data_IF_933504798024
#
_entry.id   IF_933504798024
#
_cell.length_a   1.000
_cell.length_b   1.000
_cell.length_c   1.000
_cell.angle_alpha   90.00
_cell.angle_beta   90.00
_cell.angle_gamma   90.00
#
_symmetry.space_group_name_H-M   'P 1'
#
loop_
_entity.id
_entity.type
_entity.pdbx_description
1 polymer ?
#
# COMPACT_ATOMS: atom_id res chain seq x y z
N UNK A 1 -12.78 18.33 -22.05
CA UNK A 1 -11.72 17.08 -22.22
C UNK A 1 -11.88 16.33 -20.68
N UNK A 2 -12.26 15.33 -20.64
CA UNK A 2 -12.49 14.38 -19.53
C UNK A 2 -12.19 13.36 -19.79
N UNK A 3 -12.22 12.46 -18.47
CA UNK A 3 -11.67 10.99 -18.83
C UNK A 3 -10.92 10.25 -19.28
N UNK A 4 -9.44 10.09 -19.29
CA UNK A 4 -8.72 9.00 -20.20
C UNK A 4 -8.97 7.51 -19.68
N UNK A 5 -9.04 7.04 -21.09
CA UNK A 5 -9.00 5.28 -20.26
C UNK A 5 -7.75 4.23 -21.39
N UNK A 6 -7.64 3.04 -21.59
CA UNK A 6 -6.85 2.31 -22.04
C UNK A 6 -7.58 2.21 -23.25
N UNK A 7 -6.98 1.88 -24.48
CA UNK A 7 -8.17 1.20 -25.36
C UNK A 7 -8.17 0.18 -25.11
N UNK A 8 -6.98 -0.80 -24.29
CA UNK A 8 -7.43 -2.06 -24.15
C UNK A 8 -7.67 -2.66 -22.97
N UNK A 9 -6.93 -3.41 -22.13
CA UNK A 9 -7.02 -3.99 -20.32
C UNK A 9 -6.49 -2.90 -19.40
N UNK A 10 -7.57 -2.78 -18.74
CA UNK A 10 -6.40 -1.94 -17.39
C UNK A 10 -5.09 -2.65 -17.42
N UNK A 11 -5.04 -3.92 -17.59
CA UNK A 11 -4.55 -4.93 -17.18
C UNK A 11 -2.99 -4.40 -17.54
N UNK A 12 -2.62 -3.37 -18.89
CA UNK A 12 -1.51 -2.98 -19.89
C UNK A 12 -1.29 -1.89 -18.45
N UNK A 13 -1.80 -1.16 -17.75
CA UNK A 13 -0.62 -0.23 -16.78
C UNK A 13 0.16 -1.73 -15.97
N UNK A 14 -0.82 -2.38 -15.49
CA UNK A 14 -0.55 -3.14 -14.05
C UNK A 14 1.09 -4.13 -15.09
N UNK A 15 0.90 -4.27 -16.21
CA UNK A 15 2.54 -4.96 -16.73
C UNK A 15 2.98 -4.46 -17.24
N UNK A 16 2.96 -2.76 -17.73
CA UNK A 16 4.12 -1.57 -18.03
C UNK A 16 4.80 -1.73 -16.37
N UNK A 17 3.96 -1.09 -14.91
CA UNK A 17 4.56 -0.84 -13.87
C UNK A 17 5.54 -1.97 -13.48
N UNK A 18 4.75 -2.96 -13.70
CA UNK A 18 5.69 -4.42 -13.25
C UNK A 18 7.04 -4.54 -13.76
N UNK A 19 6.47 -4.04 -14.98
CA UNK A 19 8.32 -4.50 -16.37
C UNK A 19 9.16 -3.13 -15.74
N UNK A 20 8.51 -2.47 -15.68
CA UNK A 20 9.91 -1.09 -14.91
C UNK A 20 10.32 -1.09 -14.07
N UNK A 21 9.58 -1.87 -12.48
CA UNK A 21 9.86 -2.19 -11.55
C UNK A 21 10.95 -3.54 -11.50
N UNK A 22 10.46 -3.86 -12.52
CA UNK A 22 11.81 -5.19 -12.15
C UNK A 22 13.10 -4.59 -13.45
N UNK A 23 12.65 -3.89 -14.40
CA UNK A 23 14.33 -3.15 -15.16
C UNK A 23 15.02 -2.61 -13.82
N UNK A 24 14.42 -1.86 -13.06
CA UNK A 24 15.07 -0.84 -12.41
C UNK A 24 16.22 -2.09 -10.92
N UNK A 25 15.58 -2.80 -10.76
CA UNK A 25 16.07 -3.91 -9.71
C UNK A 25 15.52 -3.66 -8.68
N UNK A 26 13.97 -3.56 -8.43
CA UNK A 26 12.73 -3.55 -7.65
C UNK A 26 12.40 -4.81 -7.24
N UNK A 27 12.54 -5.34 -6.22
CA UNK A 27 12.20 -6.56 -5.48
C UNK A 27 10.63 -6.31 -5.15
N UNK A 28 9.77 -7.00 -5.74
CA UNK A 28 8.00 -7.41 -5.32
C UNK A 28 7.78 -8.77 -4.45
N UNK A 29 7.71 -8.61 -3.51
CA UNK A 29 7.15 -10.14 -2.42
C UNK A 29 5.57 -9.89 -2.64
N UNK A 30 4.97 -10.80 -2.81
CA UNK A 30 3.49 -10.77 -2.87
C UNK A 30 2.90 -12.02 -1.87
N UNK A 31 1.83 -11.71 -1.67
CA UNK A 31 1.46 -13.24 -0.30
C UNK A 31 1.97 -12.85 1.22
N UNK A 32 2.54 -11.81 1.52
CA UNK A 32 3.28 -10.99 2.36
C UNK A 32 2.88 -10.02 3.23
N UNK A 33 2.20 -10.28 4.82
CA UNK A 33 1.73 -9.44 5.33
C UNK A 33 2.69 -8.94 6.54
N UNK A 34 2.45 -7.56 6.42
CA UNK A 34 3.07 -7.22 7.89
C UNK A 34 2.35 -7.22 8.84
N UNK A 35 3.91 -7.83 10.34
CA UNK A 35 3.02 -8.30 11.65
C UNK A 35 3.38 -6.77 12.55
N UNK A 36 4.37 -6.41 12.29
CA UNK A 36 5.65 -5.36 13.15
C UNK A 36 6.27 -4.24 12.15
N UNK A 37 5.85 -3.58 13.21
CA UNK A 37 6.92 -2.07 12.48
C UNK A 37 7.39 -1.33 13.75
N UNK A 38 8.76 -1.47 14.33
CA UNK A 38 9.32 -0.78 15.14
C UNK A 38 10.30 0.38 14.30
N UNK A 39 10.35 1.55 14.95
CA UNK A 39 11.59 2.24 14.77
C UNK A 39 12.63 2.14 15.59
N UNK A 40 13.71 2.65 14.44
CA UNK A 40 15.02 2.16 15.23
C UNK A 40 15.73 3.61 15.27
N UNK A 41 16.91 3.38 15.74
CA UNK A 41 17.75 4.51 15.43
C UNK A 41 18.30 5.09 14.34
N UNK A 42 18.39 3.81 13.39
CA UNK A 42 19.35 3.93 12.10
C UNK A 42 17.80 3.67 10.85
N UNK A 43 16.50 3.44 11.27
CA UNK A 43 15.29 3.04 10.25
C UNK A 43 14.17 2.69 10.82
N UNK A 44 14.15 1.49 10.99
CA UNK A 44 13.00 0.73 10.89
C UNK A 44 13.39 -0.83 10.37
N UNK A 45 12.61 -1.37 11.56
CA UNK A 45 12.72 -3.13 11.16
C UNK A 45 11.51 -3.59 11.63
N UNK A 46 11.00 -4.45 10.37
CA UNK A 46 9.99 -5.06 10.21
C UNK A 46 9.61 -6.44 10.05
N UNK A 47 8.70 -7.08 11.06
CA UNK A 47 8.34 -8.38 10.86
C UNK A 47 7.25 -8.68 9.91
N UNK A 48 7.88 -9.57 8.82
CA UNK A 48 6.52 -9.76 7.98
C UNK A 48 6.33 -11.42 7.89
N UNK A 49 5.49 -12.29 7.30
CA UNK A 49 4.96 -13.38 7.44
C UNK A 49 5.99 -14.03 6.65
N UNK A 50 6.85 -13.31 5.58
CA UNK A 50 8.07 -14.24 4.80
C UNK A 50 9.30 -14.07 5.40
N UNK A 51 9.09 -13.33 6.89
CA UNK A 51 10.77 -13.06 7.35
C UNK A 51 10.82 -11.92 8.02
N UNK A 52 11.82 -11.50 8.78
CA UNK A 52 12.10 -9.52 8.85
C UNK A 52 13.07 -9.05 7.96
N UNK A 53 12.71 -7.77 7.77
CA UNK A 53 13.13 -7.21 6.90
C UNK A 53 13.42 -5.79 7.60
N UNK A 54 14.94 -4.97 7.41
CA UNK A 54 15.65 -3.66 7.86
C UNK A 54 15.49 -2.50 6.89
N UNK A 55 15.00 -1.60 7.07
CA UNK A 55 15.34 -0.24 5.83
C UNK A 55 15.62 1.16 6.61
N UNK A 56 16.22 1.57 5.78
CA UNK A 56 16.13 3.52 6.66
C UNK A 56 15.05 4.35 6.07
N UNK A 57 14.09 3.68 5.21
CA UNK A 57 13.20 4.22 5.06
C UNK A 57 12.20 3.63 4.53
N UNK A 58 11.21 3.73 5.24
CA UNK A 58 9.59 3.24 5.09
C UNK A 58 8.29 3.89 4.45
N UNK A 59 7.92 3.49 3.34
CA UNK A 59 6.78 4.24 2.59
C UNK A 59 5.50 3.48 2.76
N UNK A 60 4.26 4.11 2.75
CA UNK A 60 3.20 3.48 3.69
C UNK A 60 2.41 3.65 2.39
N UNK A 61 1.61 2.67 1.64
CA UNK A 61 1.27 3.16 0.30
C UNK A 61 0.03 2.16 0.23
N UNK A 62 -0.60 1.23 1.32
CA UNK A 62 -1.77 0.77 1.66
C UNK A 62 -2.92 0.78 1.19
N UNK A 63 -2.67 1.78 0.60
CA UNK A 63 -4.51 2.36 -0.06
C UNK A 63 -5.13 2.56 1.08
N UNK A 64 -6.75 2.72 1.13
CA UNK A 64 -7.92 3.26 1.84
C UNK A 64 -9.23 1.55 2.09
N UNK A 65 -9.81 1.72 2.70
CA UNK A 65 -11.12 1.17 3.46
C UNK A 65 -11.66 0.57 2.08
N UNK A 66 -11.43 1.02 1.37
CA UNK A 66 -12.86 0.43 0.04
C UNK A 66 -12.63 -0.68 -0.53
N UNK A 67 -13.79 -1.14 -1.08
CA UNK A 67 -13.69 -2.82 -1.60
C UNK A 67 -12.84 -3.57 -0.50
N UNK A 68 -13.01 -3.88 0.75
CA UNK A 68 -12.40 -5.46 1.40
C UNK A 68 -12.30 -6.22 1.20
N UNK A 69 -13.02 -6.62 -0.16
CA UNK A 69 -12.81 -8.11 -0.24
C UNK A 69 -11.96 -8.55 -1.23
N UNK A 70 -11.30 -6.87 -1.86
CA UNK A 70 -9.75 -7.49 -2.33
C UNK A 70 -8.75 -6.92 -2.11
N UNK A 71 -8.67 -6.85 -0.64
CA UNK A 71 -7.61 -6.41 0.25
C UNK A 71 -7.67 -5.48 0.81
N UNK A 72 -8.16 -4.33 0.87
CA UNK A 72 -8.48 -3.32 1.32
C UNK A 72 -8.48 -3.77 2.97
N UNK A 73 -7.68 -2.54 3.91
CA UNK A 73 -8.04 -2.40 5.21
C UNK A 73 -7.88 -1.56 5.75
N UNK A 74 -8.01 -0.94 6.78
CA UNK A 74 -7.03 0.09 7.77
C UNK A 74 -5.94 0.47 8.23
N UNK A 75 -4.92 -0.46 8.06
CA UNK A 75 -3.76 -0.63 8.17
C UNK A 75 -2.86 0.60 8.15
N UNK A 76 -2.55 1.01 7.31
CA UNK A 76 -2.17 2.47 7.05
C UNK A 76 -2.25 3.89 7.92
N UNK A 77 -4.14 3.68 8.30
CA UNK A 77 -4.13 4.59 9.18
C UNK A 77 -3.86 3.87 10.59
N UNK A 78 -3.93 2.75 11.01
CA UNK A 78 -3.74 2.70 12.46
C UNK A 78 -2.23 2.59 12.32
N UNK A 79 -1.34 2.30 11.60
CA UNK A 79 -0.09 2.46 11.78
C UNK A 79 0.67 4.39 11.66
N UNK A 80 -0.33 5.06 11.14
CA UNK A 80 -0.08 7.41 11.43
C UNK A 80 -0.47 7.27 12.88
N UNK A 81 -1.67 6.96 13.67
CA UNK A 81 -1.73 6.40 14.76
C UNK A 81 -0.85 6.18 15.54
N UNK A 82 -0.45 4.93 15.49
CA UNK A 82 0.81 4.36 16.09
C UNK A 82 2.09 4.93 16.03
N UNK A 83 2.16 6.12 15.15
CA UNK A 83 3.29 7.41 15.01
C UNK A 83 2.66 9.01 15.45
N UNK A 84 1.88 8.45 16.07
CA UNK A 84 1.15 9.95 16.70
C UNK A 84 1.31 10.90 15.46
N UNK A 85 0.52 10.38 13.91
CA UNK A 85 0.11 11.43 13.28
C UNK A 85 -1.42 11.55 13.18
N UNK A 86 -1.71 12.79 13.20
CA UNK A 86 -3.23 13.08 12.78
C UNK A 86 -3.73 12.23 11.97
N UNK A 87 -5.17 11.90 12.07
CA UNK A 87 -5.94 11.19 11.11
C UNK A 87 -7.26 12.14 10.86
N UNK A 88 -7.33 12.53 9.58
CA UNK A 88 -8.65 12.28 9.23
C UNK A 88 -9.78 11.80 9.37
N UNK A 89 -10.70 12.06 9.58
CA UNK A 89 -12.01 10.33 9.87
C UNK A 89 -12.18 10.21 8.86
N UNK A 90 -12.13 9.11 8.82
CA UNK A 90 -12.37 8.41 6.73
C UNK A 90 -14.22 8.39 7.00
N UNK A 91 -14.42 8.51 5.85
CA UNK A 91 -16.53 8.05 5.31
C UNK A 91 -16.14 7.13 3.79
N UNK A 92 -17.20 6.76 3.45
CA UNK A 92 -17.36 6.30 2.34
C UNK A 92 -17.43 7.28 1.37
N UNK A 93 -17.31 7.21 0.19
CA UNK A 93 -16.91 8.28 -1.06
C UNK A 93 -17.29 7.67 -2.42
N UNK A 94 -17.84 8.29 -3.59
CA UNK A 94 -18.04 7.56 -4.61
C UNK A 94 -18.97 6.24 -4.72
N UNK A 95 -19.95 6.42 -3.34
CA UNK A 95 -20.39 5.45 -3.22
C UNK A 95 -22.17 5.56 -3.50
N UNK A 96 -23.12 4.62 -3.96
CA UNK A 96 -24.07 4.59 -4.54
C UNK A 96 -25.23 5.49 -3.05
N UNK A 97 -26.34 5.96 -2.94
CA UNK A 97 -27.11 6.54 -2.33
C UNK A 97 -27.65 5.29 -2.08
N UNK A 98 -28.55 4.91 -0.32
CA UNK A 98 -30.21 4.16 -0.44
C UNK A 98 -31.24 5.13 0.28
#
# INVERSE_FOLDING_TARGET
LGQLFCDGSARQIIDMLVSEMQGRGAELVLSTSVETIDKTEEGFELRLSAGSVSCRSLVVACGGKSIPKMGATGFGYELADRFGLAVVETRPALVPLT
#
